data_IF_476819515966
#
_entry.id   IF_476819515966
#
_cell.length_a   1.000
_cell.length_b   1.000
_cell.length_c   1.000
_cell.angle_alpha   90.00
_cell.angle_beta   90.00
_cell.angle_gamma   90.00
#
_symmetry.space_group_name_H-M   'P 1'
#
loop_
_entity.id
_entity.type
_entity.pdbx_description
1 polymer ?
#
# COMPACT_ATOMS: atom_id res chain seq x y z
N UNK A 1 -3.52 8.50 21.94
CA UNK A 1 -3.22 9.11 20.94
C UNK A 1 -3.77 9.18 19.44
N UNK A 2 -4.53 10.12 19.50
CA UNK A 2 -5.73 10.45 18.34
C UNK A 2 -5.50 10.37 16.72
N UNK A 3 -5.67 9.88 16.42
CA UNK A 3 -5.65 9.82 14.54
C UNK A 3 -6.64 11.08 13.93
N UNK A 4 -6.09 11.96 12.94
CA UNK A 4 -6.62 13.15 12.72
C UNK A 4 -6.68 12.94 11.06
N UNK A 5 -7.79 12.34 10.56
CA UNK A 5 -8.00 12.20 8.95
C UNK A 5 -7.91 13.30 8.50
N UNK A 6 -7.35 13.99 7.42
CA UNK A 6 -7.67 15.16 6.76
C UNK A 6 -9.18 15.64 5.66
N UNK A 7 -9.87 16.76 6.11
CA UNK A 7 -11.34 16.16 5.47
C UNK A 7 -12.50 15.73 6.30
N UNK A 8 -11.87 15.35 7.10
CA UNK A 8 -12.92 14.20 8.38
C UNK A 8 -13.35 13.54 7.62
N UNK A 9 -12.42 12.52 6.63
CA UNK A 9 -13.41 11.46 5.93
C UNK A 9 -12.97 9.95 6.58
N UNK A 10 -14.03 9.32 6.60
CA UNK A 10 -14.54 8.21 7.45
C UNK A 10 -14.17 6.99 6.35
N UNK A 11 -13.74 6.93 5.05
CA UNK A 11 -12.91 6.02 3.83
C UNK A 11 -12.31 6.58 3.66
N UNK A 12 -11.31 5.84 3.91
CA UNK A 12 -9.48 6.22 3.33
C UNK A 12 -9.23 5.10 2.27
N UNK A 13 -8.13 5.10 1.39
CA UNK A 13 -7.39 4.16 1.00
C UNK A 13 -5.68 4.10 2.02
N UNK A 14 -5.62 2.66 1.82
CA UNK A 14 -4.69 2.61 2.60
C UNK A 14 -3.78 1.41 1.34
N UNK A 15 -2.19 2.30 1.34
CA UNK A 15 -1.44 0.82 0.46
C UNK A 15 -0.68 0.49 1.70
N UNK A 16 -0.53 -1.00 1.04
CA UNK A 16 -0.01 -1.69 2.42
C UNK A 16 1.13 -2.91 1.68
N UNK A 17 2.19 -2.87 2.03
CA UNK A 17 3.14 -4.18 1.74
C UNK A 17 3.56 -5.09 2.08
N UNK A 18 2.89 -5.53 3.48
CA UNK A 18 2.26 -6.60 4.46
C UNK A 18 1.89 -6.53 5.87
N UNK A 19 1.28 -7.58 6.16
CA UNK A 19 0.14 -7.54 7.07
C UNK A 19 0.68 -7.18 8.65
N UNK A 20 2.18 -7.25 8.77
CA UNK A 20 2.52 -7.13 10.17
C UNK A 20 2.77 -5.28 10.25
N UNK A 21 3.11 -5.07 8.76
CA UNK A 21 3.65 -3.43 8.75
C UNK A 21 2.20 -2.57 9.10
N UNK A 22 1.09 -3.12 8.40
CA UNK A 22 -0.26 -2.07 8.54
C UNK A 22 -1.32 -2.94 9.48
N UNK A 23 -0.89 -3.63 10.20
CA UNK A 23 -1.87 -4.36 10.93
C UNK A 23 -2.37 -3.20 12.15
N UNK A 24 -1.09 -2.73 12.79
CA UNK A 24 -2.07 -1.80 13.91
C UNK A 24 -2.25 -0.73 13.11
N UNK A 25 -1.94 0.08 12.04
CA UNK A 25 -3.05 0.61 11.68
C UNK A 25 -4.01 0.67 11.25
N UNK A 26 -4.44 -0.38 10.56
CA UNK A 26 -6.11 -0.70 10.40
C UNK A 26 -6.82 -0.79 11.92
N UNK A 27 -6.03 -1.20 12.47
CA UNK A 27 -6.73 -1.98 13.83
C UNK A 27 -7.03 -0.46 14.53
N UNK A 28 -5.84 0.47 14.75
CA UNK A 28 -6.37 2.10 15.41
C UNK A 28 -7.22 2.91 14.08
N UNK A 29 -7.02 2.96 12.95
CA UNK A 29 -8.30 3.28 12.31
C UNK A 29 -9.63 2.96 12.24
N UNK A 30 -9.94 1.21 12.32
CA UNK A 30 -11.07 0.61 12.68
C UNK A 30 -11.32 1.35 13.90
N UNK A 31 -11.16 1.56 15.16
CA UNK A 31 -10.89 2.13 16.60
C UNK A 31 -11.78 3.35 16.32
N UNK A 32 -11.44 4.34 15.50
CA UNK A 32 -11.57 5.56 15.40
C UNK A 32 -12.38 5.66 14.15
N UNK A 33 -13.41 4.27 13.46
CA UNK A 33 -14.68 4.05 13.12
C UNK A 33 -14.42 4.79 11.75
N UNK A 34 -13.01 4.85 10.89
CA UNK A 34 -12.70 5.37 9.94
C UNK A 34 -12.70 3.81 8.56
N UNK A 35 -12.89 4.00 8.21
CA UNK A 35 -12.85 2.23 7.16
C UNK A 35 -11.71 2.34 6.18
N UNK A 36 -10.44 1.70 6.20
CA UNK A 36 -9.61 1.58 4.94
C UNK A 36 -10.14 0.67 3.90
N UNK A 37 -10.35 1.07 2.58
CA UNK A 37 -10.14 0.00 1.67
C UNK A 37 -8.33 -0.02 1.28
N UNK A 38 -7.75 -1.29 1.88
CA UNK A 38 -6.39 -1.65 1.36
C UNK A 38 -6.05 -1.63 -0.08
N UNK A 39 -5.94 -1.27 -0.10
CA UNK A 39 -4.60 -1.73 -1.96
C UNK A 39 -3.55 -2.24 -1.07
N UNK A 40 -3.45 -3.57 -2.39
CA UNK A 40 -1.83 -4.36 -2.64
C UNK A 40 -1.43 -3.66 -4.12
N UNK A 41 -0.48 -2.87 -3.88
CA UNK A 41 0.20 -2.48 -5.01
C UNK A 41 1.70 -2.47 -4.63
N UNK A 42 2.36 -3.61 -4.58
CA UNK A 42 3.79 -3.88 -4.50
C UNK A 42 4.75 -4.77 -5.64
N UNK A 43 4.82 -3.90 -7.11
CA UNK A 43 5.90 -4.28 -7.95
C UNK A 43 7.39 -4.56 -7.39
N UNK A 44 7.84 -4.13 -6.41
CA UNK A 44 9.07 -3.76 -5.94
C UNK A 44 9.36 -5.30 -5.08
N UNK A 45 8.14 -6.33 -4.50
CA UNK A 45 7.91 -7.34 -4.00
C UNK A 45 9.11 -8.51 -4.84
N UNK A 46 10.22 -9.03 -4.40
CA UNK A 46 10.52 -10.21 -4.72
C UNK A 46 11.16 -11.15 -4.10
N UNK A 47 11.42 -12.52 -4.86
CA UNK A 47 10.49 -13.00 -6.24
C UNK A 47 9.34 -13.45 -6.09
N UNK A 48 8.11 -13.39 -7.28
CA UNK A 48 6.88 -14.02 -7.26
C UNK A 48 6.44 -14.47 -5.88
N UNK A 49 6.92 -15.49 -5.24
CA UNK A 49 6.82 -16.54 -4.43
C UNK A 49 6.69 -15.51 -2.83
N UNK A 50 7.59 -14.61 -2.70
CA UNK A 50 7.10 -13.89 -1.69
C UNK A 50 6.60 -13.08 -1.48
N UNK A 51 6.16 -12.26 -2.65
CA UNK A 51 4.89 -11.38 -3.99
C UNK A 51 3.62 -12.26 -2.79
N UNK A 52 3.10 -13.43 -3.55
CA UNK A 52 2.38 -13.80 -3.46
C UNK A 52 1.72 -14.36 -1.79
N UNK A 53 3.23 -14.47 -0.80
CA UNK A 53 2.95 -15.12 0.54
C UNK A 53 2.19 -13.67 0.81
N UNK A 54 3.14 -12.87 0.81
CA UNK A 54 2.68 -11.36 1.36
C UNK A 54 1.44 -11.04 0.94
N UNK A 55 1.29 -10.84 -0.33
CA UNK A 55 -0.47 -10.74 -0.47
C UNK A 55 -1.27 -11.87 0.08
N UNK A 56 -1.39 -13.11 0.14
CA UNK A 56 -2.13 -13.98 1.10
C UNK A 56 -2.67 -13.85 2.71
N UNK A 57 -1.20 -13.80 3.02
CA UNK A 57 -1.12 -12.98 4.97
C UNK A 57 -2.21 -11.50 5.06
N UNK A 58 -2.17 -10.50 3.45
CA UNK A 58 -2.67 -9.66 3.96
C UNK A 58 -4.13 -9.62 3.70
N UNK A 59 -5.03 -11.01 2.66
CA UNK A 59 -6.39 -10.80 2.38
C UNK A 59 -6.63 -11.66 3.42
N UNK A 60 -6.34 -12.23 4.29
CA UNK A 60 -6.37 -13.00 5.54
C UNK A 60 -6.39 -12.19 6.53
N UNK A 61 -5.73 -11.08 6.83
CA UNK A 61 -6.15 -10.13 8.03
C UNK A 61 -7.23 -9.14 7.51
N UNK A 62 -7.05 -8.44 6.28
CA UNK A 62 -8.14 -8.22 5.88
C UNK A 62 -10.07 -8.60 6.17
N UNK A 63 -10.03 -10.12 5.34
CA UNK A 63 -10.65 -10.57 5.98
C UNK A 63 -11.65 -10.66 7.58
N UNK A 64 -10.27 -11.03 8.07
CA UNK A 64 -10.20 -11.13 10.01
C UNK A 64 -11.07 -9.65 10.53
N UNK A 65 -10.47 -8.76 9.56
CA UNK A 65 -10.50 -6.75 10.28
C UNK A 65 -12.22 -6.57 9.07
N UNK A 66 -12.43 -7.16 8.18
CA UNK A 66 -13.96 -6.58 7.89
C UNK A 66 -13.29 -5.46 6.73
N UNK A 67 -12.41 -5.42 6.56
CA UNK A 67 -12.30 -4.47 5.77
C UNK A 67 -11.81 -4.62 3.71
N UNK A 68 -12.44 -4.13 3.40
CA UNK A 68 -11.97 -3.65 1.79
C UNK A 68 -10.36 -4.37 1.24
N UNK A 69 -10.02 -5.30 0.71
CA UNK A 69 -8.53 -5.70 -0.16
C UNK A 69 -9.32 -5.33 -1.61
N UNK A 70 -8.09 -4.50 -1.93
CA UNK A 70 -8.25 -4.49 -3.31
C UNK A 70 -6.99 -5.01 -4.10
N UNK A 71 -6.93 -6.26 -4.91
CA UNK A 71 -5.57 -6.76 -5.35
C UNK A 71 -5.31 -6.04 -6.99
N UNK A 72 -4.03 -4.81 -6.77
CA UNK A 72 -3.94 -4.49 -7.73
C UNK A 72 -2.08 -4.64 -8.74
N UNK A 73 -1.77 -3.95 -9.69
CA UNK A 73 -1.62 -4.77 -10.68
C UNK A 73 -0.26 -5.10 -9.64
N UNK A 74 0.85 -6.13 -10.28
CA UNK A 74 1.73 -6.61 -10.10
C UNK A 74 2.98 -6.31 -11.46
N UNK A 75 2.94 -5.05 -11.47
CA UNK A 75 3.96 -4.68 -13.02
C UNK A 75 5.09 -4.59 -12.58
N UNK A 76 5.77 -5.14 -12.20
CA UNK A 76 7.49 -5.38 -12.03
C UNK A 76 8.61 -5.26 -13.24
N UNK A 77 8.15 -4.89 -14.29
CA UNK A 77 8.50 -4.57 -15.74
C UNK A 77 8.48 -3.01 -15.05
N UNK A 78 7.55 -2.33 -15.14
CA UNK A 78 7.63 -1.24 -15.13
C UNK A 78 7.99 -0.68 -13.74
N UNK A 79 8.82 -1.50 -12.94
CA UNK A 79 9.16 -0.89 -11.55
C UNK A 79 10.32 -1.28 -12.51
N UNK A 80 10.99 -2.25 -13.05
CA UNK A 80 12.57 -2.54 -12.85
C UNK A 80 12.96 -1.07 -14.25
N UNK A 81 12.02 -0.47 -15.02
CA UNK A 81 12.56 0.68 -16.00
C UNK A 81 12.69 1.23 -15.15
N UNK A 82 11.38 1.95 -14.13
CA UNK A 82 11.80 3.51 -13.29
C UNK A 82 12.77 2.78 -12.59
N UNK A 83 13.90 1.85 -12.07
CA UNK A 83 14.69 1.25 -10.83
C UNK A 83 16.05 1.51 -11.91
N UNK A 84 15.94 1.23 -13.34
CA UNK A 84 17.40 1.07 -14.10
C UNK A 84 18.46 1.93 -13.63
N UNK A 85 19.50 1.31 -13.52
CA UNK A 85 20.52 2.08 -13.44
C UNK A 85 20.65 2.58 -11.71
N UNK A 86 19.70 2.08 -11.07
CA UNK A 86 20.08 2.48 -9.30
C UNK A 86 19.97 1.53 -8.46
N UNK A 87 20.32 0.19 -9.23
CA UNK A 87 20.43 -1.52 -7.97
C UNK A 87 22.21 -1.68 -7.48
N UNK A 88 22.23 -0.45 -7.53
CA UNK A 88 23.69 -0.03 -6.42
C UNK A 88 23.56 0.65 -5.95
N UNK A 89 22.72 1.12 -5.90
CA UNK A 89 22.46 2.23 -4.55
C UNK A 89 21.87 1.45 -3.49
N UNK A 90 22.64 2.35 -2.06
CA UNK A 90 22.53 1.99 -0.84
C UNK A 90 20.58 1.79 -0.35
N UNK A 91 20.76 1.13 0.73
CA UNK A 91 19.25 1.33 1.22
C UNK A 91 18.71 2.35 1.88
N UNK A 92 17.72 3.02 1.30
CA UNK A 92 16.85 4.52 1.75
C UNK A 92 18.12 5.76 0.67
N UNK A 93 18.22 5.09 -0.46
CA UNK A 93 18.94 6.04 -1.20
C UNK A 93 18.01 6.54 -2.36
N UNK A 94 18.75 6.36 -4.12
CA UNK A 94 17.70 6.96 -4.94
C UNK A 94 16.60 5.96 -5.14
N UNK A 95 17.21 4.21 -5.47
CA UNK A 95 16.25 3.23 -5.65
C UNK A 95 15.21 3.10 -4.65
N UNK A 96 15.60 3.66 -3.16
CA UNK A 96 14.58 3.14 -2.22
C UNK A 96 13.73 4.33 -2.95
N UNK A 97 14.04 5.94 -3.18
CA UNK A 97 13.47 7.15 -3.45
C UNK A 97 12.41 7.01 -4.69
N UNK A 98 12.79 6.62 -5.42
CA UNK A 98 11.51 5.75 -7.01
C UNK A 98 11.15 5.22 -6.76
N UNK A 99 11.68 4.26 -5.67
CA UNK A 99 10.02 2.76 -5.70
C UNK A 99 8.93 3.19 -4.62
N UNK A 100 9.57 4.12 -4.24
CA UNK A 100 8.16 5.18 -2.89
C UNK A 100 7.51 5.70 -4.06
N UNK A 101 7.96 6.75 -4.49
CA UNK A 101 7.23 7.48 -5.94
C UNK A 101 6.42 6.71 -6.22
N UNK A 102 6.54 5.92 -7.06
CA UNK A 102 6.08 4.76 -8.01
C UNK A 102 4.90 4.15 -7.18
N UNK A 103 5.05 3.33 -6.07
CA UNK A 103 3.43 3.36 -5.28
C UNK A 103 3.52 4.24 -4.80
N UNK A 104 3.31 5.84 -4.78
CA UNK A 104 2.65 6.74 -3.44
C UNK A 104 1.85 7.23 -5.34
N UNK A 105 2.62 7.22 -6.14
CA UNK A 105 1.48 7.57 -7.32
C UNK A 105 0.37 6.89 -7.81
N UNK A 106 0.97 5.64 -7.71
CA UNK A 106 -0.20 5.00 -7.76
C UNK A 106 -1.50 5.05 -6.88
N UNK A 107 -1.17 5.20 -5.93
CA UNK A 107 -2.28 5.57 -4.46
C UNK A 107 -2.98 6.44 -5.13
N UNK A 108 -2.23 7.85 -5.45
CA UNK A 108 -2.70 8.71 -5.89
C UNK A 108 -3.90 8.66 -6.69
N UNK A 109 -3.49 8.03 -8.19
CA UNK A 109 -4.26 7.85 -8.62
C UNK A 109 -5.68 7.12 -8.68
N UNK A 110 -5.17 5.76 -7.64
CA UNK A 110 -6.59 5.02 -7.02
C UNK A 110 -7.21 5.71 -6.42
N UNK A 111 -6.47 6.29 -5.84
CA UNK A 111 -7.78 7.60 -4.90
C UNK A 111 -8.87 8.41 -5.36
N UNK A 112 -7.78 9.06 -6.24
CA UNK A 112 -8.54 9.70 -7.37
C UNK A 112 -9.87 9.11 -8.17
N UNK A 113 -9.39 8.31 -8.90
CA UNK A 113 -10.28 7.06 -9.58
C UNK A 113 -11.32 6.68 -9.24
N UNK A 114 -11.28 6.02 -8.17
CA UNK A 114 -12.27 5.64 -7.27
C UNK A 114 -13.42 6.27 -6.49
N UNK A 115 -13.17 8.01 -6.44
CA UNK A 115 -14.13 8.72 -5.72
C UNK A 115 -13.47 8.87 -4.07
N UNK A 116 -12.35 8.31 -3.71
CA UNK A 116 -11.68 8.34 -2.49
C UNK A 116 -11.16 10.26 -2.52
N UNK A 117 -11.22 10.63 -0.99
CA UNK A 117 -10.48 12.00 -1.27
C UNK A 117 -9.38 11.91 -0.15
N UNK A 118 -8.63 10.95 0.59
CA UNK A 118 -7.79 10.72 1.78
C UNK A 118 -6.86 9.13 1.17
N UNK A 119 -5.62 8.98 1.11
CA UNK A 119 -4.81 8.25 1.03
C UNK A 119 -3.79 8.15 2.08
N UNK A 120 -3.31 6.68 2.21
CA UNK A 120 -1.90 6.70 3.30
C UNK A 120 -1.51 5.38 2.85
#
# INVERSE_FOLDING_TARGET
>A
MNLSVPLGEKHIVLHSCCAPCSAAVITRLLEEKIKPTVIFYNPNIHPKDEYERRKAEQIRFAQKKGVRFVDCDYDTQYWFEETKGLEHERERGKRCFACFLIRLKYCARFTSQHGFKVFT
#
